data_IF_380674185513
#
_entry.id   IF_380674185513
#
_cell.length_a   1.000
_cell.length_b   1.000
_cell.length_c   1.000
_cell.angle_alpha   90.00
_cell.angle_beta   90.00
_cell.angle_gamma   90.00
#
_symmetry.space_group_name_H-M   'P 1'
#
loop_
_entity.id
_entity.type
_entity.pdbx_description
1 polymer ?
#
# COMPACT_ATOMS: atom_id res chain seq x y z
N UNK A 1 19.45 39.97 -48.26
CA UNK A 1 18.58 39.90 -49.64
C UNK A 1 19.01 38.36 -49.55
N UNK A 2 17.28 37.66 -49.96
CA UNK A 2 16.16 38.32 -50.12
C UNK A 2 15.19 37.33 -49.48
N UNK A 3 13.79 37.76 -48.66
CA UNK A 3 12.45 37.61 -50.22
C UNK A 3 11.63 36.89 -50.26
N UNK A 4 10.17 37.45 -48.70
CA UNK A 4 9.11 37.81 -49.09
C UNK A 4 8.45 36.71 -50.25
N UNK A 5 7.83 35.79 -48.95
CA UNK A 5 6.02 35.58 -49.20
C UNK A 5 5.55 35.21 -50.75
N UNK A 6 4.47 34.47 -50.73
CA UNK A 6 2.95 34.07 -50.99
C UNK A 6 2.89 33.14 -52.39
N UNK A 7 1.71 32.26 -52.02
CA UNK A 7 0.94 31.76 -53.06
C UNK A 7 -0.30 30.43 -52.59
N UNK A 8 -0.80 30.74 -51.45
CA UNK A 8 -2.02 29.76 -51.87
C UNK A 8 -2.40 29.42 -53.19
N UNK A 9 -2.94 28.07 -53.30
CA UNK A 9 -3.75 27.36 -54.07
C UNK A 9 -4.34 26.43 -54.09
N UNK A 10 -5.71 26.36 -53.83
CA UNK A 10 -6.71 25.58 -53.77
C UNK A 10 -6.88 24.87 -55.24
N UNK A 11 -6.86 23.78 -55.59
CA UNK A 11 -7.76 23.14 -56.29
C UNK A 11 -9.25 22.38 -55.47
N UNK A 12 -10.24 22.04 -55.86
CA UNK A 12 -11.40 21.83 -55.64
C UNK A 12 -11.23 20.26 -56.06
N UNK A 13 -12.06 19.21 -55.64
CA UNK A 13 -12.88 17.82 -56.31
C UNK A 13 -13.70 17.62 -55.25
N UNK A 14 -14.43 17.42 -54.36
CA UNK A 14 -15.55 17.11 -55.24
C UNK A 14 -15.68 14.97 -54.81
N UNK A 15 -16.66 14.37 -54.43
CA UNK A 15 -17.82 14.28 -53.38
C UNK A 15 -18.15 13.16 -53.10
N UNK A 16 -18.19 12.56 -51.84
CA UNK A 16 -20.03 12.10 -51.49
C UNK A 16 -19.97 10.60 -51.31
N UNK A 17 -19.90 9.43 -50.84
CA UNK A 17 -20.97 8.72 -50.88
C UNK A 17 -20.57 7.73 -49.55
N UNK A 18 -22.23 8.71 -48.48
CA UNK A 18 -22.48 7.72 -47.21
C UNK A 18 -22.95 6.26 -47.68
N UNK A 19 -22.47 5.00 -47.24
CA UNK A 19 -22.60 4.09 -46.73
C UNK A 19 -23.14 3.88 -45.24
N UNK A 20 -24.17 4.03 -45.07
CA UNK A 20 -24.93 3.52 -43.30
C UNK A 20 -24.97 2.08 -43.33
N UNK A 21 -24.38 1.39 -42.93
CA UNK A 21 -24.90 0.38 -42.45
C UNK A 21 -24.83 0.06 -40.74
N UNK A 22 -26.40 -0.08 -40.71
CA UNK A 22 -26.44 0.05 -39.10
C UNK A 22 -26.93 -1.51 -38.62
N UNK A 23 -26.61 -1.82 -37.20
CA UNK A 23 -26.57 -3.09 -36.63
C UNK A 23 -26.69 -4.04 -37.13
N UNK A 24 -25.46 -4.94 -36.57
CA UNK A 24 -25.71 -6.21 -35.71
C UNK A 24 -24.39 -6.47 -35.36
N UNK A 25 -23.84 -6.71 -34.26
CA UNK A 25 -22.74 -7.72 -33.79
C UNK A 25 -22.10 -6.94 -32.19
N UNK A 26 -23.43 -7.63 -31.16
CA UNK A 26 -22.73 -7.66 -29.88
C UNK A 26 -21.47 -8.65 -30.02
N UNK A 27 -20.33 -7.43 -29.70
CA UNK A 27 -19.61 -8.04 -29.07
C UNK A 27 -19.47 -8.20 -28.11
N UNK A 28 -19.93 -9.46 -27.42
CA UNK A 28 -20.15 -10.51 -26.00
C UNK A 28 -18.90 -9.61 -25.46
N UNK A 29 -19.14 -9.07 -25.08
CA UNK A 29 -17.88 -8.16 -23.70
C UNK A 29 -16.89 -9.35 -23.63
N UNK A 30 -16.33 -10.68 -23.63
CA UNK A 30 -15.08 -11.16 -23.65
C UNK A 30 -14.34 -10.57 -22.13
N UNK A 31 -15.52 -11.17 -21.22
CA UNK A 31 -14.58 -10.39 -19.71
C UNK A 31 -13.13 -11.95 -20.15
N UNK A 32 -11.92 -11.37 -20.36
CA UNK A 32 -10.68 -11.79 -20.79
C UNK A 32 -10.53 -12.16 -19.03
N UNK A 33 -10.95 -13.13 -18.52
CA UNK A 33 -11.00 -13.41 -17.35
C UNK A 33 -9.71 -13.65 -16.66
N UNK A 34 -8.99 -12.45 -16.37
CA UNK A 34 -7.36 -12.55 -16.36
C UNK A 34 -7.15 -12.74 -14.96
N UNK A 35 -7.14 -13.79 -14.95
CA UNK A 35 -6.99 -14.51 -13.45
C UNK A 35 -5.36 -13.71 -13.40
N UNK A 36 -5.35 -13.29 -12.03
CA UNK A 36 -3.99 -12.85 -10.87
C UNK A 36 -3.85 -13.69 -10.43
N UNK A 37 -2.80 -14.06 -9.96
CA UNK A 37 -2.07 -15.52 -9.12
C UNK A 37 -1.41 -14.65 -7.96
N UNK A 38 -1.70 -14.56 -6.85
CA UNK A 38 -0.96 -14.47 -5.88
C UNK A 38 0.33 -15.68 -4.97
N UNK A 39 1.24 -15.04 -5.04
CA UNK A 39 1.93 -16.35 -4.06
C UNK A 39 3.31 -15.51 -3.77
N UNK A 40 3.53 -16.43 -2.73
CA UNK A 40 5.13 -15.78 -2.06
C UNK A 40 5.07 -16.34 -0.78
N UNK A 41 5.87 -16.04 0.02
CA UNK A 41 6.34 -16.63 1.39
C UNK A 41 6.42 -15.46 2.41
N UNK A 42 6.14 -15.80 3.38
CA UNK A 42 5.13 -17.29 3.87
C UNK A 42 3.86 -17.78 3.25
N UNK A 43 3.80 -19.43 3.08
CA UNK A 43 2.37 -19.79 2.64
C UNK A 43 1.53 -19.07 3.89
N UNK A 44 0.04 -19.02 3.28
CA UNK A 44 -1.53 -18.62 4.58
C UNK A 44 -1.14 -17.29 4.58
N UNK A 45 -0.79 -16.41 3.92
CA UNK A 45 -1.04 -15.03 4.40
C UNK A 45 -1.99 -14.24 3.25
N UNK A 46 -2.62 -13.33 4.53
CA UNK A 46 -3.92 -13.09 4.65
C UNK A 46 -3.48 -12.45 2.99
N UNK A 47 -4.82 -12.11 1.84
CA UNK A 47 -4.95 -11.40 0.65
C UNK A 47 -5.86 -10.31 0.75
N UNK A 48 -5.33 -9.19 0.63
CA UNK A 48 -6.45 -8.24 0.52
C UNK A 48 -6.35 -7.20 -1.17
N UNK A 49 -7.59 -6.74 -1.72
CA UNK A 49 -7.51 -6.74 -2.70
C UNK A 49 -8.46 -5.65 -2.82
N UNK A 50 -7.77 -3.84 -2.80
CA UNK A 50 -8.31 -2.73 -2.77
C UNK A 50 -8.91 -2.23 -1.23
N UNK A 51 -8.66 -3.13 -0.33
CA UNK A 51 -8.77 -3.34 1.12
C UNK A 51 -9.90 -4.16 1.49
N UNK A 52 -10.51 -4.98 0.92
CA UNK A 52 -11.35 -5.98 0.94
C UNK A 52 -10.39 -7.47 1.06
N UNK A 53 -10.59 -8.09 2.16
CA UNK A 53 -9.89 -9.56 2.22
C UNK A 53 -10.64 -10.54 1.07
N UNK A 54 -9.76 -11.24 0.58
CA UNK A 54 -10.10 -12.03 -0.58
C UNK A 54 -9.77 -13.45 -0.72
N UNK A 55 -9.06 -13.73 0.35
CA UNK A 55 -8.64 -15.02 1.55
C UNK A 55 -7.15 -15.37 1.39
N UNK A 56 -6.50 -16.26 1.26
CA UNK A 56 -5.13 -16.80 1.71
C UNK A 56 -4.25 -17.00 0.57
N UNK A 57 -2.92 -16.62 0.47
CA UNK A 57 -2.08 -17.31 -0.67
C UNK A 57 -1.41 -18.61 -0.26
N UNK A 58 -1.66 -19.33 -1.42
CA UNK A 58 -1.69 -18.80 -2.79
C UNK A 58 -3.11 -18.89 -3.02
N UNK A 59 -3.59 -17.41 -3.98
CA UNK A 59 -4.46 -16.86 -4.03
C UNK A 59 -4.80 -16.69 -5.69
N UNK A 60 -5.97 -17.77 -6.76
CA UNK A 60 -5.79 -17.36 -8.02
C UNK A 60 -7.45 -16.13 -7.80
N UNK A 61 -6.97 -15.04 -8.14
CA UNK A 61 -7.89 -13.59 -8.06
C UNK A 61 -8.89 -13.86 -9.77
N UNK A 62 -9.77 -14.46 -10.36
CA UNK A 62 -10.00 -14.44 -11.54
C UNK A 62 -11.40 -13.14 -12.17
N UNK A 63 -11.56 -12.15 -10.92
CA UNK A 63 -13.17 -11.48 -10.98
C UNK A 63 -12.89 -10.01 -11.32
N UNK A 64 -11.43 -9.87 -11.29
CA UNK A 64 -10.92 -8.25 -10.89
C UNK A 64 -11.21 -7.53 -12.78
N UNK A 65 -11.69 -6.56 -12.48
CA UNK A 65 -12.04 -5.92 -13.39
C UNK A 65 -11.03 -5.38 -14.56
N UNK A 66 -10.61 -5.20 -15.50
CA UNK A 66 -9.37 -4.21 -15.93
C UNK A 66 -8.97 -2.76 -15.33
N UNK A 67 -8.06 -2.51 -14.69
CA UNK A 67 -7.66 -1.23 -14.20
C UNK A 67 -6.59 -1.48 -13.18
N UNK A 68 -6.07 -0.74 -12.36
CA UNK A 68 -4.82 -0.79 -11.61
C UNK A 68 -5.72 -1.20 -10.31
N UNK A 69 -4.86 -2.18 -9.48
CA UNK A 69 -5.23 -2.90 -8.28
C UNK A 69 -4.35 -2.86 -7.30
N UNK A 70 -4.72 -2.26 -5.97
CA UNK A 70 -3.71 -2.41 -4.93
C UNK A 70 -3.78 -3.50 -4.22
N UNK A 71 -3.19 -4.29 -4.08
CA UNK A 71 -2.81 -5.75 -3.11
C UNK A 71 -2.31 -5.78 -2.16
N UNK A 72 -2.54 -6.46 -1.07
CA UNK A 72 -2.11 -6.26 0.11
C UNK A 72 -1.63 -7.58 0.77
N UNK A 73 -0.62 -8.10 0.79
CA UNK A 73 -0.26 -9.76 1.62
C UNK A 73 0.21 -9.23 3.19
N UNK A 74 -0.61 -9.81 4.03
CA UNK A 74 0.05 -9.61 5.51
C UNK A 74 0.01 -10.90 6.18
N UNK A 75 0.91 -10.99 7.13
CA UNK A 75 0.65 -12.33 8.50
C UNK A 75 0.66 -11.10 9.40
N UNK A 76 -0.31 -11.95 10.41
CA UNK A 76 0.33 -11.34 12.11
C UNK A 76 1.29 -12.41 12.99
N UNK A 77 2.19 -11.58 13.74
CA UNK A 77 3.21 -12.06 14.07
C UNK A 77 2.31 -12.45 15.51
N UNK A 78 3.08 -13.16 16.16
CA UNK A 78 2.98 -13.92 17.70
C UNK A 78 2.65 -12.91 18.85
N UNK A 79 3.60 -11.68 18.73
CA UNK A 79 3.59 -10.29 19.31
C UNK A 79 2.09 -9.78 18.85
N UNK A 80 1.52 -9.76 18.09
CA UNK A 80 0.69 -8.64 17.74
C UNK A 80 1.32 -7.77 16.36
N UNK A 81 2.55 -7.99 16.12
CA UNK A 81 2.33 -7.26 15.40
C UNK A 81 2.20 -7.49 13.68
N UNK A 82 1.55 -6.60 12.49
CA UNK A 82 1.51 -7.41 11.65
C UNK A 82 2.62 -6.87 10.25
N UNK A 83 3.00 -7.78 9.82
CA UNK A 83 4.08 -7.44 8.33
C UNK A 83 3.26 -7.81 7.02
N UNK A 84 3.27 -6.48 6.52
CA UNK A 84 2.56 -6.76 5.20
C UNK A 84 3.33 -6.08 3.51
N UNK A 85 3.01 -6.50 2.55
CA UNK A 85 3.74 -6.06 1.55
C UNK A 85 2.66 -5.49 0.42
N UNK A 86 2.90 -4.49 0.12
CA UNK A 86 1.80 -3.47 -1.05
C UNK A 86 2.42 -3.63 -2.41
N UNK A 87 1.50 -3.99 -3.42
CA UNK A 87 1.46 -3.81 -4.97
C UNK A 87 0.76 -3.23 -5.67
N UNK A 88 0.97 -2.82 -6.69
CA UNK A 88 -0.17 -1.79 -7.11
C UNK A 88 -0.01 -2.70 -8.44
N UNK A 89 -1.02 -3.22 -9.19
CA UNK A 89 -1.04 -4.48 -10.19
C UNK A 89 -2.07 -4.01 -11.12
N UNK A 90 -1.33 -4.22 -12.52
CA UNK A 90 -2.41 -3.62 -13.84
C UNK A 90 -3.17 -5.34 -14.21
N UNK A 91 -4.32 -5.24 -14.01
CA UNK A 91 -4.97 -6.41 -14.33
C UNK A 91 -4.96 -6.28 -16.24
N UNK A 92 -4.61 -7.70 -17.01
CA UNK A 92 -4.47 -7.31 -18.42
C UNK A 92 -2.45 -7.64 -18.20
N UNK A 93 -1.55 -7.26 -17.95
CA UNK A 93 -0.10 -6.86 -18.18
C UNK A 93 0.74 -7.49 -17.32
N UNK A 94 0.20 -7.95 -15.98
CA UNK A 94 0.99 -8.99 -14.85
C UNK A 94 -0.20 -10.07 -14.13
N UNK A 95 0.42 -11.44 -14.57
CA UNK A 95 -0.64 -12.65 -14.61
C UNK A 95 -0.27 -12.74 -12.87
N UNK A 96 0.79 -12.04 -12.30
CA UNK A 96 1.36 -13.53 -11.34
C UNK A 96 1.39 -11.58 -10.20
N UNK A 97 1.27 -12.04 -9.00
CA UNK A 97 1.90 -11.16 -8.02
C UNK A 97 2.93 -11.94 -6.82
N UNK A 98 4.63 -11.41 -6.82
CA UNK A 98 5.14 -12.50 -5.69
C UNK A 98 5.45 -11.48 -4.96
N UNK A 99 5.07 -11.97 -3.25
CA UNK A 99 5.37 -11.56 -2.40
C UNK A 99 6.48 -12.39 -1.94
N UNK A 100 7.46 -11.62 -0.54
CA UNK A 100 8.60 -11.81 0.36
C UNK A 100 8.89 -11.59 1.23
N UNK A 101 7.72 -11.72 2.17
CA UNK A 101 7.50 -10.93 3.96
C UNK A 101 9.08 -11.47 4.56
N UNK A 102 9.78 -12.13 4.38
CA UNK A 102 11.06 -12.45 4.79
C UNK A 102 12.28 -11.93 4.68
N UNK A 103 12.21 -11.21 3.17
CA UNK A 103 13.22 -10.56 2.41
C UNK A 103 13.68 -9.39 3.47
N UNK A 104 12.76 -8.55 3.49
CA UNK A 104 12.95 -7.48 4.36
C UNK A 104 12.18 -7.64 5.67
N UNK A 105 12.78 -7.09 6.74
CA UNK A 105 12.33 -6.85 8.00
C UNK A 105 12.52 -5.33 8.88
N UNK A 106 11.18 -4.79 8.91
CA UNK A 106 11.19 -3.86 9.49
C UNK A 106 10.99 -4.14 11.25
N UNK A 107 11.76 -3.47 11.96
CA UNK A 107 12.07 -3.68 13.47
C UNK A 107 11.91 -2.38 14.01
N UNK A 108 10.91 -2.46 15.06
CA UNK A 108 10.61 -1.23 15.88
C UNK A 108 11.46 -1.34 17.10
N UNK A 109 11.58 -0.54 17.96
CA UNK A 109 12.44 -0.45 19.65
C UNK A 109 10.96 1.04 20.22
N UNK A 110 10.28 0.81 20.87
CA UNK A 110 9.79 -0.89 21.27
C UNK A 110 9.00 -1.55 20.40
N UNK A 111 9.02 -2.78 20.35
CA UNK A 111 7.99 -3.55 19.49
C UNK A 111 6.39 -3.56 19.77
N UNK A 112 5.84 -3.12 20.94
CA UNK A 112 4.66 -2.66 21.00
C UNK A 112 4.85 -1.22 22.13
N UNK A 113 3.95 -0.53 21.84
CA UNK A 113 3.98 0.64 22.36
C UNK A 113 3.44 1.25 23.55
N UNK A 114 3.40 1.21 24.81
CA UNK A 114 2.27 1.55 25.83
C UNK A 114 2.83 3.16 26.40
N UNK A 115 1.72 4.00 26.52
CA UNK A 115 2.56 5.08 26.84
C UNK A 115 0.62 6.24 27.61
N UNK A 116 1.23 6.74 28.57
CA UNK A 116 -0.22 7.58 28.83
C UNK A 116 -0.23 8.45 28.29
N UNK A 117 -1.46 9.09 28.54
CA UNK A 117 -2.35 10.15 27.69
C UNK A 117 -1.22 11.73 28.07
N UNK A 118 -0.96 12.02 27.27
CA UNK A 118 -0.41 13.62 27.08
C UNK A 118 1.30 13.49 27.56
N UNK A 119 1.96 12.28 27.70
CA UNK A 119 2.88 11.80 27.35
C UNK A 119 3.34 11.40 26.03
N UNK A 120 4.24 11.36 26.19
CA UNK A 120 5.91 11.08 24.72
C UNK A 120 6.49 9.80 24.60
N UNK A 121 6.58 9.14 24.21
CA UNK A 121 7.30 7.86 23.54
C UNK A 121 7.89 8.18 22.29
N UNK A 122 9.69 7.80 22.29
CA UNK A 122 10.17 7.87 21.17
C UNK A 122 10.37 6.63 20.68
N UNK A 123 10.14 6.27 19.16
CA UNK A 123 10.01 5.10 18.77
C UNK A 123 11.50 4.90 17.56
N UNK A 124 12.34 4.04 17.67
CA UNK A 124 13.04 3.74 16.53
C UNK A 124 13.21 2.63 15.56
N UNK A 125 13.10 2.85 14.04
CA UNK A 125 12.90 1.73 13.46
C UNK A 125 13.89 1.51 12.39
N UNK A 126 14.06 0.55 12.44
CA UNK A 126 15.52 -0.45 11.86
C UNK A 126 14.85 -1.57 10.55
N UNK A 127 15.61 -1.41 9.48
CA UNK A 127 15.14 -2.22 8.25
C UNK A 127 16.30 -2.79 8.28
N UNK A 128 16.11 -4.64 7.86
CA UNK A 128 16.88 -5.55 7.94
C UNK A 128 16.74 -6.40 6.69
N UNK A 129 17.86 -6.97 5.80
CA UNK A 129 17.57 -7.93 4.96
C UNK A 129 17.78 -9.20 5.73
N UNK A 130 17.45 -10.32 4.81
CA UNK A 130 17.25 -11.81 5.34
C UNK A 130 18.57 -12.21 6.00
N UNK A 131 20.10 -10.84 5.94
CA UNK A 131 20.93 -11.32 6.47
C UNK A 131 20.82 -10.86 7.90
N UNK A 132 20.11 -10.54 8.51
CA UNK A 132 20.24 -9.03 9.37
C UNK A 132 21.01 -8.01 9.15
N UNK A 133 21.46 -8.35 8.04
CA UNK A 133 22.23 -6.60 7.92
C UNK A 133 21.44 -5.25 8.07
N UNK A 134 21.81 -4.51 8.54
CA UNK A 134 21.15 -3.28 8.36
C UNK A 134 21.35 -2.45 7.53
N UNK A 135 19.98 -2.01 6.43
CA UNK A 135 19.96 -1.87 4.98
C UNK A 135 19.06 -0.19 5.25
N UNK A 136 19.59 0.33 4.28
CA UNK A 136 18.54 1.87 3.98
C UNK A 136 17.17 1.77 4.14
N UNK A 137 16.48 2.40 4.27
CA UNK A 137 14.84 3.09 4.48
C UNK A 137 14.45 4.03 4.19
N UNK A 138 13.32 4.11 3.53
CA UNK A 138 12.91 5.28 3.02
C UNK A 138 11.47 5.19 3.69
N UNK A 139 10.73 5.58 4.88
CA UNK A 139 10.00 5.17 5.87
C UNK A 139 9.01 6.33 5.95
N UNK A 140 7.69 6.10 5.83
CA UNK A 140 6.26 6.66 6.10
C UNK A 140 5.74 6.22 6.90
N UNK A 141 5.77 7.18 8.41
CA UNK A 141 4.99 6.51 9.42
C UNK A 141 3.50 7.17 9.46
N UNK A 142 2.28 6.52 10.18
CA UNK A 142 1.35 7.13 10.26
C UNK A 142 0.76 6.03 11.43
N UNK A 143 -0.73 6.68 12.23
CA UNK A 143 -1.35 5.86 13.18
C UNK A 143 -2.64 5.75 12.73
N UNK A 144 -3.10 5.02 13.02
CA UNK A 144 -4.38 4.15 12.22
C UNK A 144 -5.32 5.31 12.79
N UNK A 145 -5.66 5.57 14.05
CA UNK A 145 -6.75 6.34 14.82
C UNK A 145 -5.87 7.60 15.51
N UNK A 146 -5.70 8.55 14.81
CA UNK A 146 -5.33 9.83 15.33
C UNK A 146 -5.99 10.53 16.58
N UNK A 147 -6.82 10.27 17.19
CA UNK A 147 -7.85 10.21 18.19
C UNK A 147 -7.33 9.65 19.73
N UNK A 148 -6.44 8.90 19.02
CA UNK A 148 -5.84 8.17 20.57
C UNK A 148 -4.01 8.23 20.72
N UNK A 149 -3.62 8.29 19.50
CA UNK A 149 -2.10 8.74 19.29
C UNK A 149 -1.89 9.60 18.17
N UNK A 150 -0.85 10.72 18.36
CA UNK A 150 -0.19 11.16 17.72
C UNK A 150 1.30 11.09 16.69
N UNK A 151 2.24 11.21 15.86
CA UNK A 151 3.30 11.22 15.27
C UNK A 151 3.92 12.42 15.73
N UNK A 152 4.96 12.60 15.74
CA UNK A 152 5.97 14.13 16.08
C UNK A 152 7.37 13.84 15.44
N UNK A 153 7.96 14.90 14.69
CA UNK A 153 9.39 14.44 14.28
C UNK A 153 9.88 14.28 12.64
N UNK A 154 10.41 14.41 12.35
CA UNK A 154 10.85 14.31 10.78
C UNK A 154 11.76 13.45 10.37
N UNK A 155 12.72 13.06 11.29
CA UNK A 155 13.81 11.89 11.33
C UNK A 155 13.39 10.60 10.39
N UNK A 156 13.90 10.29 9.31
CA UNK A 156 13.79 9.30 8.80
C UNK A 156 13.10 7.99 10.00
N UNK A 157 14.18 7.45 10.17
CA UNK A 157 14.24 6.23 11.39
C UNK A 157 13.75 6.61 12.77
N UNK A 158 13.57 7.59 13.06
CA UNK A 158 13.12 7.84 14.23
C UNK A 158 11.55 8.77 14.71
N UNK A 159 10.67 8.26 15.10
CA UNK A 159 9.39 9.23 15.53
C UNK A 159 9.35 9.71 17.22
N UNK A 160 8.25 10.58 17.59
CA UNK A 160 7.95 10.45 19.19
C UNK A 160 6.44 10.07 18.85
N UNK A 161 6.26 9.03 19.49
CA UNK A 161 4.86 9.25 19.23
C UNK A 161 4.33 9.86 20.74
N UNK A 162 2.95 10.29 20.84
CA UNK A 162 2.41 11.01 21.85
C UNK A 162 0.79 10.12 22.05
N UNK A 163 0.71 10.09 23.25
CA UNK A 163 -0.57 9.44 23.62
C UNK A 163 -1.50 10.82 24.11
N UNK A 164 -3.03 10.44 23.31
CA UNK A 164 -3.88 11.87 23.03
C UNK A 164 -4.53 11.54 24.15
N UNK A 165 -5.46 10.29 23.88
CA UNK A 165 -6.61 9.76 24.58
C UNK A 165 -6.92 8.20 25.16
N UNK A 166 -7.54 7.45 26.43
CA UNK A 166 -7.17 6.30 26.47
C UNK A 166 -7.67 5.26 25.09
N UNK A 167 -7.47 4.25 25.13
CA UNK A 167 -7.35 3.67 23.76
C UNK A 167 -6.42 2.58 23.64
N UNK A 168 -6.38 2.18 22.30
CA UNK A 168 -5.64 1.21 20.89
C UNK A 168 -5.98 1.47 20.05
N UNK A 169 -4.64 1.80 19.39
CA UNK A 169 -4.66 1.83 18.00
C UNK A 169 -3.30 0.85 17.26
N UNK A 170 -3.48 1.25 16.22
CA UNK A 170 -1.62 1.21 15.53
C UNK A 170 -0.83 2.01 14.97
N UNK A 171 0.31 2.04 15.16
CA UNK A 171 1.40 2.82 14.49
C UNK A 171 1.67 1.64 13.02
N UNK A 172 1.86 2.35 11.91
CA UNK A 172 1.79 2.13 11.05
C UNK A 172 3.53 2.98 9.97
N UNK A 173 4.14 1.76 9.86
CA UNK A 173 5.53 1.85 9.05
C UNK A 173 5.85 1.14 7.96
N UNK A 174 6.12 2.16 7.05
CA UNK A 174 6.35 1.83 5.65
C UNK A 174 7.24 1.66 5.17
N UNK A 175 8.16 1.07 4.61
CA UNK A 175 9.18 1.85 3.26
C UNK A 175 8.59 1.72 1.74
N UNK A 176 8.51 2.39 1.16
CA UNK A 176 8.51 3.01 0.18
C UNK A 176 9.06 2.36 -0.80
N UNK A 177 10.49 2.06 -0.53
CA UNK A 177 10.92 1.30 -1.86
C UNK A 177 10.80 -0.53 -1.83
N UNK A 178 10.36 -0.91 -0.85
CA UNK A 178 9.95 -2.32 -0.55
C UNK A 178 8.55 -2.63 -1.07
N UNK A 179 7.62 -1.89 -0.27
CA UNK A 179 6.17 -1.57 -0.08
C UNK A 179 6.39 -2.72 1.17
N UNK A 180 7.03 -2.68 1.95
CA UNK A 180 7.14 -3.50 2.74
C UNK A 180 6.19 -2.88 4.37
N UNK A 181 5.32 -2.81 5.07
CA UNK A 181 4.93 -2.41 6.34
C UNK A 181 4.79 -3.03 7.43
N UNK A 182 5.14 -2.58 8.59
CA UNK A 182 4.72 -3.33 9.87
C UNK A 182 3.57 -2.19 10.40
N UNK A 183 2.82 -3.05 10.89
CA UNK A 183 1.78 -2.48 12.01
C UNK A 183 2.16 -2.72 13.30
N UNK A 184 2.53 -1.69 13.94
CA UNK A 184 3.17 -1.74 15.78
C UNK A 184 1.85 -1.91 16.30
N UNK A 185 1.23 -2.73 17.64
CA UNK A 185 0.52 -1.66 18.93
C UNK A 185 0.78 -1.10 19.37
N UNK A 186 -0.39 -0.58 19.84
CA UNK A 186 -0.27 1.01 20.64
C UNK A 186 -1.22 1.10 21.16
N UNK A 187 -1.23 1.41 22.82
CA UNK A 187 -1.87 1.41 23.60
C UNK A 187 -1.53 2.70 24.51
N UNK A 188 -2.56 3.40 24.54
CA UNK A 188 -2.78 4.48 25.56
C UNK A 188 -3.30 4.51 26.87
N UNK A 189 -3.18 4.82 27.99
CA UNK A 189 -3.32 4.52 29.42
C UNK A 189 -3.55 5.82 29.68
N UNK A 190 -4.96 6.04 30.63
CA UNK A 190 -5.12 6.82 31.49
C UNK A 190 -4.01 7.57 32.24
N UNK A 191 -3.86 8.12 32.43
CA UNK A 191 -2.99 9.63 32.94
C UNK A 191 -3.03 8.71 34.50
N UNK A 192 -2.15 8.64 35.03
CA UNK A 192 -1.55 8.35 36.20
C UNK A 192 -2.63 8.70 37.24
N UNK A 193 -3.25 7.48 38.28
CA UNK A 193 -4.02 7.90 39.24
C UNK A 193 -3.22 9.17 40.17
N UNK A 194 -4.00 10.07 41.11
CA UNK A 194 -3.42 10.64 42.03
C UNK A 194 -3.02 10.58 43.06
N UNK A 195 -1.48 10.55 43.38
CA UNK A 195 -0.57 9.98 44.45
C UNK A 195 -1.78 10.10 45.82
N UNK A 196 -2.53 8.95 46.34
CA UNK A 196 -3.22 9.03 47.66
C UNK A 196 -4.94 9.88 47.47
N UNK A 197 -5.64 8.74 47.27
CA UNK A 197 -6.98 9.43 48.18
C UNK A 197 -7.38 8.55 49.20
#
# INVERSE_FOLDING_TARGET
MQGTGHGLRIVLGALILLLLWACSGGGGGGVNTRTLRVVGTPAGARVFVNGVERGTAPLDLSDLPPGTHHIRVEITLDNGQIIAQEFNVVIGSQPEVRYDLNRYRIETNPVQVEVWAGQRQQIVATMRDVNGTIVEANFVWSIENPNVATLAGSENNTRFLQGIARGSTYLIITDTRTGVSLRVPVTVLDFPPPPGG
#
